data_IF_624544527340
#
_entry.id   IF_624544527340
#
_cell.length_a   1.000
_cell.length_b   1.000
_cell.length_c   1.000
_cell.angle_alpha   90.00
_cell.angle_beta   90.00
_cell.angle_gamma   90.00
#
_symmetry.space_group_name_H-M   'P 1'
#
loop_
_entity.id
_entity.type
_entity.pdbx_description
1 polymer ?
#
# COMPACT_ATOMS: atom_id res chain seq x y z
N UNK A 1 -10.37 10.21 7.65
CA UNK A 1 -11.85 10.00 7.36
C UNK A 1 -12.59 11.58 7.96
N UNK A 2 -13.43 11.76 7.03
CA UNK A 2 -13.99 13.38 7.59
C UNK A 2 -14.57 12.81 9.41
N UNK A 3 -15.29 12.26 9.62
CA UNK A 3 -15.82 11.49 11.13
C UNK A 3 -14.58 11.77 11.92
N UNK A 4 -13.36 11.72 11.29
CA UNK A 4 -12.07 11.41 12.71
C UNK A 4 -11.17 13.30 12.57
N UNK A 5 -11.62 13.87 11.39
CA UNK A 5 -11.06 15.31 11.18
C UNK A 5 -11.43 16.18 12.50
N UNK A 6 -10.15 16.76 12.93
CA UNK A 6 -10.05 17.65 13.69
C UNK A 6 -9.89 17.06 15.39
N UNK A 7 -9.80 15.67 15.71
CA UNK A 7 -9.70 15.10 16.62
C UNK A 7 -8.49 14.62 17.11
N UNK A 8 -7.70 14.90 18.11
CA UNK A 8 -6.56 13.58 18.79
C UNK A 8 -6.49 12.99 18.23
N UNK A 9 -5.36 12.18 17.73
CA UNK A 9 -5.17 10.97 17.57
C UNK A 9 -4.52 10.21 19.03
N UNK A 10 -4.76 9.67 19.96
CA UNK A 10 -4.72 9.74 21.06
C UNK A 10 -5.87 9.63 21.31
N UNK A 11 -7.34 9.90 21.51
CA UNK A 11 -8.48 9.72 21.71
C UNK A 11 -8.62 8.86 20.43
N UNK A 12 -8.81 8.90 19.52
CA UNK A 12 -9.09 8.00 18.63
C UNK A 12 -9.18 6.42 18.70
N UNK A 13 -7.37 6.65 18.93
CA UNK A 13 -6.43 5.19 19.35
C UNK A 13 -7.05 4.81 20.68
N UNK A 14 -7.29 5.15 21.77
CA UNK A 14 -7.74 4.85 23.06
C UNK A 14 -8.35 3.57 23.04
N UNK A 15 -9.30 3.57 23.03
CA UNK A 15 -10.20 2.00 22.48
C UNK A 15 -9.42 1.15 21.05
N UNK A 16 -8.95 1.66 20.55
CA UNK A 16 -8.24 0.78 19.09
C UNK A 16 -6.87 0.26 19.60
N UNK A 17 -6.13 0.53 20.60
CA UNK A 17 -4.72 0.58 20.53
C UNK A 17 -4.83 -1.05 21.31
N UNK A 18 -3.96 -2.29 20.06
CA UNK A 18 -3.72 -3.13 20.31
C UNK A 18 -2.16 -3.98 20.97
N UNK A 19 -1.77 -3.05 20.75
CA UNK A 19 -0.09 -3.54 20.97
C UNK A 19 0.33 -3.21 22.67
N UNK A 20 1.15 -3.79 23.07
CA UNK A 20 1.27 -4.41 24.49
C UNK A 20 2.11 -2.95 24.98
N UNK A 21 2.75 -1.34 24.01
CA UNK A 21 3.26 -0.55 25.08
C UNK A 21 2.52 0.46 24.43
N UNK A 22 2.66 1.53 25.22
CA UNK A 22 1.41 2.88 25.28
C UNK A 22 1.68 3.72 23.90
N UNK A 23 1.01 4.29 23.31
CA UNK A 23 0.88 5.33 21.89
C UNK A 23 2.05 5.99 22.14
N UNK A 24 3.12 6.19 21.73
CA UNK A 24 3.77 7.40 21.99
C UNK A 24 3.45 8.79 21.94
N UNK A 25 3.88 9.77 23.26
CA UNK A 25 3.13 10.95 23.35
C UNK A 25 3.17 11.77 22.24
N UNK A 26 4.18 11.94 21.88
CA UNK A 26 4.41 12.71 20.51
C UNK A 26 3.46 12.61 19.41
N UNK A 27 2.56 11.20 19.20
CA UNK A 27 1.66 11.00 18.61
C UNK A 27 0.15 11.45 18.91
N UNK A 28 0.25 11.00 20.28
CA UNK A 28 -1.14 11.48 21.18
C UNK A 28 -1.54 12.70 20.79
N UNK A 29 -1.13 13.62 20.49
CA UNK A 29 -1.40 15.41 20.19
C UNK A 29 -1.17 15.85 18.86
N UNK A 30 -1.06 14.52 17.98
CA UNK A 30 -1.62 14.85 15.77
C UNK A 30 -2.56 14.84 16.38
N UNK A 31 -3.44 15.63 15.26
CA UNK A 31 -4.50 16.42 15.01
C UNK A 31 -4.80 15.41 13.40
N UNK A 32 -5.39 14.52 13.49
CA UNK A 32 -6.38 13.98 12.28
C UNK A 32 -6.87 15.13 11.20
N UNK A 33 -6.77 14.86 10.36
CA UNK A 33 -6.58 15.99 9.08
C UNK A 33 -7.81 15.20 7.87
N UNK A 34 -8.44 16.23 7.49
CA UNK A 34 -9.60 15.49 6.27
C UNK A 34 -8.59 15.08 5.32
N UNK A 35 -8.41 14.29 4.81
CA UNK A 35 -8.27 13.84 3.56
C UNK A 35 -8.25 13.92 2.08
N UNK A 36 -9.38 15.10 2.24
CA UNK A 36 -10.07 15.57 0.99
C UNK A 36 -9.76 17.02 1.07
N UNK A 37 -9.14 17.79 1.81
CA UNK A 37 -8.65 18.80 1.52
C UNK A 37 -7.18 18.77 1.40
N UNK A 38 -6.72 17.95 0.19
CA UNK A 38 -5.60 18.07 -0.63
C UNK A 38 -4.77 19.42 -0.05
N UNK A 39 -5.44 20.44 -0.73
CA UNK A 39 -4.55 21.55 -1.19
C UNK A 39 -4.11 22.11 0.45
N UNK A 40 -4.47 22.19 1.55
CA UNK A 40 -4.19 22.60 2.64
C UNK A 40 -3.32 21.47 3.81
N UNK A 41 -3.71 19.84 3.15
CA UNK A 41 -2.63 19.15 3.44
C UNK A 41 -1.38 19.14 2.65
N UNK A 42 -1.09 19.31 1.24
CA UNK A 42 -0.27 19.03 0.71
C UNK A 42 1.05 20.47 1.03
N UNK A 43 0.38 21.32 1.41
CA UNK A 43 1.43 22.56 1.28
C UNK A 43 1.90 22.36 2.89
N UNK A 44 2.08 21.32 3.59
CA UNK A 44 2.95 21.16 4.74
C UNK A 44 3.06 19.63 4.39
N UNK A 45 3.33 18.56 3.84
CA UNK A 45 3.80 17.39 3.87
C UNK A 45 4.82 17.34 2.00
N UNK A 46 5.65 16.67 2.18
CA UNK A 46 6.62 16.09 1.02
C UNK A 46 6.06 15.03 0.51
N UNK A 47 5.45 13.95 1.73
CA UNK A 47 5.21 12.53 1.11
C UNK A 47 4.11 12.21 1.87
N UNK A 48 3.32 10.93 1.76
CA UNK A 48 1.86 10.34 2.13
C UNK A 48 2.18 8.90 2.17
N UNK A 49 1.74 8.07 2.87
CA UNK A 49 1.60 7.09 2.97
C UNK A 49 -0.09 6.83 2.79
N UNK A 50 -0.32 6.00 1.56
CA UNK A 50 -1.75 5.91 1.58
C UNK A 50 -2.13 4.46 1.58
N UNK A 51 -3.12 3.80 2.47
CA UNK A 51 -3.35 2.49 3.07
C UNK A 51 -4.73 2.94 3.54
N UNK A 52 -5.63 3.47 2.79
CA UNK A 52 -6.66 3.61 2.63
C UNK A 52 -7.88 2.92 2.38
N UNK A 53 -9.18 2.25 2.57
CA UNK A 53 -9.85 1.25 1.89
C UNK A 53 -10.90 2.46 1.15
N UNK A 54 -11.28 3.06 -0.35
CA UNK A 54 -11.85 3.17 -0.79
C UNK A 54 -12.01 2.20 -2.42
N UNK A 55 -13.11 2.79 -3.07
CA UNK A 55 -12.99 1.99 -4.45
C UNK A 55 -12.10 2.68 -5.18
N UNK A 56 -11.79 1.91 -6.25
CA UNK A 56 -10.68 1.62 -6.97
C UNK A 56 -10.98 3.30 -8.11
N UNK A 57 -11.50 3.85 -8.00
CA UNK A 57 -11.45 5.04 -9.18
C UNK A 57 -11.36 6.00 -8.31
N UNK A 58 -11.49 6.60 -7.09
CA UNK A 58 -11.84 7.01 -6.17
C UNK A 58 -10.49 7.06 -5.17
N UNK A 59 -9.80 6.06 -5.19
CA UNK A 59 -8.43 6.06 -4.62
C UNK A 59 -7.51 6.44 -6.15
N UNK A 60 -7.72 5.71 -7.42
CA UNK A 60 -6.63 6.41 -7.86
C UNK A 60 -6.92 8.16 -8.00
N UNK A 61 -7.90 8.10 -7.60
CA UNK A 61 -8.38 10.13 -8.02
C UNK A 61 -7.29 10.63 -7.33
N UNK A 62 -7.74 10.26 -5.82
CA UNK A 62 -7.42 10.57 -4.50
C UNK A 62 -5.52 10.86 -4.83
N UNK A 63 -4.83 9.40 -5.27
CA UNK A 63 -3.68 9.91 -5.12
C UNK A 63 -2.94 10.42 -6.38
N UNK A 64 -3.40 10.23 -7.46
CA UNK A 64 -3.12 11.46 -8.55
C UNK A 64 -3.51 13.00 -8.06
N UNK A 65 -4.42 13.29 -7.44
CA UNK A 65 -4.44 14.65 -7.21
C UNK A 65 -3.47 15.18 -5.74
N UNK A 66 -2.90 14.10 -4.84
CA UNK A 66 -1.40 14.50 -4.13
C UNK A 66 -0.74 14.17 -4.84
N UNK A 67 -0.17 13.61 -5.49
CA UNK A 67 1.15 13.80 -6.78
C UNK A 67 0.84 15.29 -7.44
N UNK A 68 -0.42 15.46 -8.23
CA UNK A 68 -0.51 16.72 -8.84
C UNK A 68 -0.03 17.57 -8.19
N UNK A 69 -0.33 17.61 -6.63
CA UNK A 69 0.22 18.84 -5.41
C UNK A 69 1.56 18.79 -5.12
N UNK A 70 2.34 17.82 -5.77
CA UNK A 70 3.85 18.13 -6.06
C UNK A 70 4.49 16.96 -4.32
N UNK A 71 3.28 16.12 -4.23
CA UNK A 71 3.52 15.45 -2.66
C UNK A 71 3.81 14.01 -3.12
N UNK A 72 4.72 12.97 -2.73
CA UNK A 72 5.26 11.64 -3.15
C UNK A 72 4.13 11.16 -2.43
N UNK A 73 3.53 10.05 -3.13
CA UNK A 73 2.39 9.10 -2.73
C UNK A 73 3.40 7.78 -2.73
N UNK A 74 3.09 7.15 -1.60
CA UNK A 74 3.65 5.49 -1.14
C UNK A 74 2.67 4.81 -1.42
N UNK A 75 2.43 3.96 -1.76
CA UNK A 75 0.58 3.45 -1.68
C UNK A 75 0.77 1.57 -1.45
N UNK A 76 0.22 1.61 -0.91
CA UNK A 76 0.14 0.44 0.09
C UNK A 76 -1.21 -0.61 -0.91
N UNK A 77 -2.13 0.74 -1.42
CA UNK A 77 -3.53 -0.28 -2.12
C UNK A 77 -2.83 -0.52 -3.98
N UNK A 78 -3.95 -1.35 -4.17
CA UNK A 78 -3.75 -2.14 -5.53
C UNK A 78 -3.98 -1.61 -6.57
N UNK A 79 -4.81 -0.07 -6.57
CA UNK A 79 -5.63 0.18 -7.73
C UNK A 79 -4.72 1.12 -9.14
N UNK A 80 -3.39 1.64 -8.16
CA UNK A 80 -2.10 2.12 -9.35
C UNK A 80 -1.46 0.59 -10.00
N UNK A 81 -1.78 -0.46 -9.18
CA UNK A 81 -0.02 -1.35 -9.90
C UNK A 81 -0.26 -1.26 -10.86
N UNK A 82 -1.19 -1.80 -11.77
CA UNK A 82 -1.37 -1.85 -13.13
C UNK A 82 -0.65 -1.44 -14.02
N UNK A 83 -0.89 0.09 -13.39
CA UNK A 83 -0.10 1.28 -14.47
C UNK A 83 1.41 1.25 -14.53
N UNK A 84 1.64 1.23 -16.01
CA UNK A 84 2.81 0.76 -16.71
C UNK A 84 4.00 1.63 -16.20
N UNK A 85 3.48 3.06 -16.07
CA UNK A 85 4.19 4.53 -15.58
C UNK A 85 4.21 4.33 -14.16
N UNK A 86 3.79 3.66 -13.59
CA UNK A 86 3.54 3.71 -11.93
C UNK A 86 4.68 2.42 -11.17
N UNK A 87 5.56 3.25 -10.65
CA UNK A 87 6.41 1.77 -10.21
C UNK A 87 5.71 0.97 -8.98
N UNK A 88 6.27 -0.15 -9.14
CA UNK A 88 5.91 -1.19 -8.55
C UNK A 88 7.34 -1.62 -7.52
N UNK A 89 7.77 -1.25 -6.11
CA UNK A 89 8.95 -1.27 -5.48
C UNK A 89 8.76 -1.83 -4.53
N UNK A 90 10.08 -3.14 -4.76
CA UNK A 90 10.84 -3.96 -3.55
C UNK A 90 12.36 -3.29 -3.27
N UNK A 91 12.86 -2.52 -2.58
CA UNK A 91 13.61 -1.75 -2.79
C UNK A 91 15.29 -2.40 -2.86
N UNK A 92 14.95 -3.37 -2.56
CA UNK A 92 15.97 -4.15 -2.55
C UNK A 92 16.52 -5.19 -3.49
N UNK A 93 15.31 -5.20 -4.24
CA UNK A 93 15.55 -5.74 -5.55
C UNK A 93 15.17 -5.16 -7.17
N UNK A 94 14.62 -3.93 -7.00
CA UNK A 94 14.13 -3.36 -8.44
C UNK A 94 13.68 -1.75 -7.89
N UNK A 95 14.71 -1.29 -7.10
CA UNK A 95 14.83 0.16 -7.82
C UNK A 95 15.33 0.82 -8.56
N UNK A 96 15.60 0.40 -9.43
CA UNK A 96 16.21 0.96 -10.95
C UNK A 96 13.96 1.00 -11.37
N UNK A 97 13.74 0.47 -11.05
CA UNK A 97 12.06 0.32 -11.41
C UNK A 97 11.75 2.01 -11.22
N UNK A 98 11.89 2.64 -10.55
CA UNK A 98 11.97 4.07 -10.23
C UNK A 98 12.55 5.29 -11.75
N UNK A 99 12.99 4.62 -12.51
CA UNK A 99 12.71 5.45 -13.75
C UNK A 99 12.35 5.38 -14.57
N UNK A 100 11.41 5.03 -14.46
CA UNK A 100 9.72 4.98 -15.42
C UNK A 100 9.14 6.41 -14.54
N UNK A 101 9.71 7.07 -13.42
CA UNK A 101 8.86 7.96 -13.63
C UNK A 101 9.09 9.36 -14.27
N UNK A 102 9.56 9.75 -14.52
CA UNK A 102 9.56 10.60 -15.89
C UNK A 102 8.34 10.42 -16.44
N UNK A 103 7.93 9.36 -17.04
CA UNK A 103 6.67 9.12 -17.89
C UNK A 103 5.93 9.51 -16.99
N UNK A 104 5.49 8.74 -15.69
CA UNK A 104 5.01 9.39 -14.77
C UNK A 104 4.43 11.06 -14.59
N UNK A 105 5.60 11.53 -14.42
CA UNK A 105 5.88 12.82 -13.83
C UNK A 105 5.01 13.73 -15.43
N UNK A 106 5.79 13.18 -16.69
CA UNK A 106 4.67 14.26 -18.00
C UNK A 106 2.91 13.97 -18.10
N UNK A 107 2.78 12.19 -17.71
CA UNK A 107 1.25 12.01 -17.46
C UNK A 107 0.72 13.14 -16.40
N UNK A 108 1.44 13.47 -15.71
CA UNK A 108 0.75 13.32 -14.30
C UNK A 108 1.07 15.83 -14.56
N UNK A 109 1.83 15.59 -15.09
CA UNK A 109 2.06 17.29 -14.84
C UNK A 109 2.81 17.84 -13.54
N UNK A 110 3.60 16.88 -13.27
CA UNK A 110 4.43 17.13 -12.16
C UNK A 110 5.98 17.14 -12.13
N UNK A 111 6.79 17.57 -11.10
CA UNK A 111 8.25 17.86 -11.15
C UNK A 111 8.41 17.22 -10.24
N UNK A 112 7.91 17.07 -9.06
CA UNK A 112 8.76 16.69 -7.88
C UNK A 112 7.93 15.08 -7.24
N UNK A 113 6.22 15.76 -7.48
CA UNK A 113 5.47 14.73 -7.44
C UNK A 113 5.02 13.75 -7.92
N UNK A 114 4.89 12.23 -7.03
CA UNK A 114 4.80 11.04 -8.35
C UNK A 114 3.84 9.74 -7.50
N UNK A 115 3.71 8.89 -7.75
CA UNK A 115 3.18 7.75 -6.71
C UNK A 115 4.19 6.34 -7.35
N UNK A 116 4.19 5.73 -6.13
CA UNK A 116 4.85 4.31 -6.34
C UNK A 116 3.93 3.68 -4.80
N UNK A 117 4.26 2.37 -5.60
CA UNK A 117 3.03 1.05 -5.18
C UNK A 117 4.29 0.49 -4.23
N UNK A 118 3.71 -0.68 -3.25
CA UNK A 118 4.54 -1.49 -3.18
C UNK A 118 3.29 -2.72 -3.84
N UNK A 119 4.25 -3.93 -4.11
CA UNK A 119 3.24 -5.15 -4.24
C UNK A 119 2.45 -5.87 -3.16
N UNK A 120 1.80 -6.82 -3.54
CA UNK A 120 0.43 -7.53 -2.64
C UNK A 120 1.88 -8.35 -1.51
N UNK A 121 1.13 -8.32 -0.12
CA UNK A 121 1.59 -8.83 0.62
C UNK A 121 2.35 -10.26 0.79
N UNK A 122 1.45 -11.32 0.18
CA UNK A 122 1.98 -12.61 0.05
C UNK A 122 3.19 -12.57 -1.07
N UNK A 123 3.66 -11.49 -2.15
CA UNK A 123 4.13 -11.84 -2.78
C UNK A 123 5.76 -11.30 -2.06
N UNK A 124 5.98 -10.01 -1.43
CA UNK A 124 7.06 -9.66 -0.90
C UNK A 124 7.74 -10.87 -0.05
N UNK A 125 6.76 -12.28 0.34
CA UNK A 125 7.58 -12.96 0.89
C UNK A 125 8.10 -14.09 0.32
N UNK A 126 8.00 -14.30 -0.72
CA UNK A 126 9.00 -14.67 -1.82
C UNK A 126 9.42 -14.18 -3.23
N UNK A 127 9.32 -13.44 -3.65
CA UNK A 127 9.90 -12.76 -4.53
C UNK A 127 11.61 -12.35 -4.08
N UNK A 128 11.66 -12.11 -2.87
CA UNK A 128 13.35 -11.69 -2.33
C UNK A 128 14.00 -13.35 -2.33
N UNK A 129 13.68 -14.51 -2.42
CA UNK A 129 13.77 -15.42 -2.94
C UNK A 129 14.02 -16.13 -4.25
N UNK A 130 13.22 -15.28 -5.33
CA UNK A 130 13.16 -15.71 -6.42
C UNK A 130 14.47 -14.40 -6.87
N UNK A 131 14.96 -13.60 -6.15
CA UNK A 131 16.24 -12.54 -6.28
C UNK A 131 17.32 -13.23 -6.07
N UNK A 132 17.39 -14.00 -5.33
CA UNK A 132 18.50 -14.58 -4.49
C UNK A 132 18.84 -15.82 -5.57
N UNK A 133 17.96 -16.62 -6.21
CA UNK A 133 18.73 -17.54 -6.86
C UNK A 133 18.14 -17.04 -8.48
N UNK A 134 18.11 -16.06 -8.29
CA UNK A 134 18.06 -15.55 -9.77
C UNK A 134 19.26 -16.26 -11.08
N UNK A 135 20.20 -16.07 -10.95
CA UNK A 135 21.24 -16.41 -11.47
C UNK A 135 21.26 -18.04 -11.77
N UNK A 136 20.47 -18.98 -11.40
CA UNK A 136 20.37 -19.97 -11.63
C UNK A 136 18.90 -20.17 -12.79
N UNK A 137 18.36 -18.87 -12.93
CA UNK A 137 17.20 -18.52 -14.05
C UNK A 137 15.82 -19.28 -13.35
N UNK A 138 15.03 -19.18 -12.99
CA UNK A 138 13.66 -19.97 -12.26
C UNK A 138 12.75 -19.40 -13.69
N UNK A 139 11.75 -20.98 -14.07
CA UNK A 139 11.70 -20.83 -14.76
C UNK A 139 9.84 -20.85 -14.24
N UNK A 140 9.76 -21.64 -13.46
CA UNK A 140 8.60 -22.01 -12.62
C UNK A 140 8.31 -21.90 -11.36
N UNK A 141 7.32 -22.08 -10.54
CA UNK A 141 7.25 -21.88 -9.05
C UNK A 141 6.24 -22.13 -8.71
N UNK A 142 5.78 -23.01 -8.26
CA UNK A 142 4.26 -23.09 -7.72
C UNK A 142 4.51 -22.61 -5.81
N UNK A 143 3.66 -21.96 -5.40
CA UNK A 143 3.44 -21.36 -4.66
C UNK A 143 2.10 -21.04 -3.79
N UNK A 144 2.19 -22.07 -2.70
CA UNK A 144 1.00 -22.01 -1.47
C UNK A 144 1.36 -20.98 -0.45
N UNK A 145 -0.02 -20.05 -0.20
CA UNK A 145 0.59 -19.30 0.87
C UNK A 145 -0.91 -19.31 2.19
N UNK A 146 0.04 -19.33 3.48
CA UNK A 146 -1.42 -19.31 4.31
C UNK A 146 -1.23 -17.86 4.52
N UNK A 147 -2.53 -17.26 4.63
CA UNK A 147 -2.98 -15.95 4.94
C UNK A 147 -3.41 -16.07 6.20
N UNK A 148 -3.14 -14.46 7.15
CA UNK A 148 -3.88 -14.59 8.37
C UNK A 148 -5.51 -13.74 8.04
N UNK A 149 -6.66 -14.08 9.22
CA UNK A 149 -7.78 -12.89 9.18
C UNK A 149 -7.67 -11.67 9.21
N UNK A 150 -6.40 -11.60 9.81
CA UNK A 150 -6.01 -9.97 9.93
C UNK A 150 -5.63 -8.96 8.57
N UNK A 151 -5.48 -10.01 7.53
CA UNK A 151 -5.40 -9.44 6.33
C UNK A 151 -6.10 -8.81 5.58
N UNK A 152 -7.88 -9.30 5.90
CA UNK A 152 -9.22 -9.23 5.41
C UNK A 152 -9.55 -8.03 6.30
N UNK A 153 -8.72 -7.31 7.61
CA UNK A 153 -8.96 -6.23 7.63
C UNK A 153 -10.19 -6.94 9.02
N UNK A 154 -10.35 -8.05 9.07
CA UNK A 154 -11.22 -8.40 10.19
C UNK A 154 -10.73 -9.44 11.36
N UNK A 155 -11.73 -9.15 12.49
CA UNK A 155 -11.18 -10.20 13.78
C UNK A 155 -11.87 -11.23 14.08
N UNK A 156 -11.30 -12.63 14.86
CA UNK A 156 -12.27 -13.31 15.08
C UNK A 156 -13.53 -13.12 15.59
N UNK A 157 -13.66 -12.01 16.33
CA UNK A 157 -15.24 -11.64 16.86
C UNK A 157 -15.84 -11.18 15.63
N UNK A 158 -15.46 -10.50 14.49
CA UNK A 158 -16.24 -10.46 13.47
C UNK A 158 -16.39 -11.56 12.35
N UNK A 159 -15.67 -12.26 12.45
CA UNK A 159 -15.79 -13.68 11.58
C UNK A 159 -15.82 -14.77 12.59
N UNK A 160 -16.46 -15.39 13.18
CA UNK A 160 -16.20 -16.07 13.97
C UNK A 160 -16.08 -17.72 13.52
N UNK A 161 -16.67 -17.94 12.48
CA UNK A 161 -16.69 -18.90 11.36
C UNK A 161 -15.62 -19.47 11.22
N UNK A 162 -14.61 -18.23 11.67
CA UNK A 162 -13.14 -18.54 10.82
C UNK A 162 -12.04 -19.12 11.78
N UNK A 163 -12.83 -19.06 12.86
CA UNK A 163 -12.06 -20.21 14.15
C UNK A 163 -12.27 -21.74 13.78
N UNK A 164 -10.75 -22.09 13.76
CA UNK A 164 -10.52 -23.60 13.38
C UNK A 164 -10.96 -23.84 11.84
N UNK A 165 -11.09 -22.88 11.22
CA UNK A 165 -11.64 -22.74 9.65
C UNK A 165 -10.36 -22.50 8.87
N UNK A 166 -10.36 -22.75 7.54
CA UNK A 166 -10.00 -22.05 6.81
C UNK A 166 -10.48 -21.98 5.76
N UNK A 167 -10.28 -20.65 4.36
CA UNK A 167 -10.95 -20.16 3.13
C UNK A 167 -10.19 -20.78 1.61
N UNK A 168 -10.43 -21.53 1.39
CA UNK A 168 -9.60 -22.56 0.84
C UNK A 168 -8.97 -21.69 -1.26
N UNK A 169 -9.69 -20.48 -0.87
CA UNK A 169 -9.65 -19.15 -1.96
C UNK A 169 -9.61 -18.21 -1.89
N UNK A 170 -8.53 -16.91 -2.07
CA UNK A 170 -8.70 -15.93 -1.75
C UNK A 170 -8.87 -15.20 -3.26
N UNK A 171 -9.80 -14.59 -3.69
CA UNK A 171 -10.07 -13.97 -4.83
C UNK A 171 -9.21 -13.04 -5.42
N UNK A 172 -8.63 -13.25 -6.12
CA UNK A 172 -7.47 -11.62 -6.89
C UNK A 172 -6.11 -12.36 -6.41
N UNK A 173 -5.72 -13.51 -5.44
CA UNK A 173 -4.45 -13.28 -4.82
C UNK A 173 -3.72 -13.93 -5.78
N UNK A 174 -4.39 -15.11 -7.20
CA UNK A 174 -3.43 -16.42 -7.70
C UNK A 174 -3.32 -14.88 -8.93
N UNK A 175 -3.84 -14.13 -9.46
CA UNK A 175 -3.71 -13.24 -10.77
C UNK A 175 -3.04 -12.47 -9.90
N UNK A 176 -2.80 -11.75 -8.66
CA UNK A 176 -1.51 -10.97 -8.57
C UNK A 176 -0.59 -11.62 -7.98
N UNK A 177 -0.10 -13.02 -7.58
CA UNK A 177 1.49 -13.74 -7.87
C UNK A 177 1.32 -14.34 -9.37
N UNK A 178 0.76 -14.12 -10.01
CA UNK A 178 1.19 -14.47 -11.60
C UNK A 178 1.74 -13.58 -12.47
N UNK A 179 1.44 -12.08 -11.98
CA UNK A 179 1.56 -10.61 -13.07
C UNK A 179 2.32 -9.45 -12.26
N UNK A 180 2.57 -9.90 -10.55
CA UNK A 180 3.10 -8.80 -9.62
C UNK A 180 5.04 -9.23 -9.90
N UNK A 181 4.87 -10.47 -9.85
CA UNK A 181 6.81 -10.86 -10.24
C UNK A 181 6.61 -10.42 -10.91
N UNK A 182 6.23 -10.65 -12.06
CA UNK A 182 6.70 -9.91 -13.72
C UNK A 182 7.27 -8.86 -13.86
N UNK A 183 5.87 -7.89 -13.23
CA UNK A 183 6.30 -6.50 -13.40
C UNK A 183 7.51 -6.47 -12.52
N UNK A 184 7.99 -6.96 -11.16
CA UNK A 184 9.17 -6.26 -10.69
C UNK A 184 10.33 -6.91 -10.70
N UNK A 185 10.62 -7.64 -11.79
CA UNK A 185 11.65 -8.23 -12.61
C UNK A 185 12.25 -7.61 -13.92
N UNK A 186 10.92 -7.21 -14.70
CA UNK A 186 10.65 -6.45 -16.13
C UNK A 186 10.44 -7.52 -17.09
#
# INVERSE_FOLDING_TARGET
SPRSAGKKYGELMESRWKLDHAIPEYTKELVVEDLYKIDEVSERIDMVFCAINLDKEALIKLEEDYAKREVVVVSNNSANRNKDDVPMIIPEINSAHLDVLPAQRERLGTKKGFIVTKPNCSIQSYVPIFEAIKEYGVKEASICTYQAISGSGKTFNEWPEMIENIIPYIGGEEEKSEKEPLKIFG
#
